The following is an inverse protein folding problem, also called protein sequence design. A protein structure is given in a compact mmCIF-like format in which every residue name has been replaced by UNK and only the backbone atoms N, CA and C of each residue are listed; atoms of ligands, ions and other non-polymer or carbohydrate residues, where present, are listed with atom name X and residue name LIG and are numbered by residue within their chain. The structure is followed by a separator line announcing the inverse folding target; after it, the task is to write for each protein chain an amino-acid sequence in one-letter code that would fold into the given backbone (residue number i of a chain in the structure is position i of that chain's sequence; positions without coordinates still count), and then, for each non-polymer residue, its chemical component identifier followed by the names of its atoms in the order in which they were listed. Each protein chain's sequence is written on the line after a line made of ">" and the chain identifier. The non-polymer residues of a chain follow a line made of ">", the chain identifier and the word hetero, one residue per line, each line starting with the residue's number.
data_IF_178963373136
#
_entry.id   IF_178963373136
#
_cell.length_a   1.000
_cell.length_b   1.000
_cell.length_c   1.000
_cell.angle_alpha   90.00
_cell.angle_beta   90.00
_cell.angle_gamma   90.00
#
_symmetry.space_group_name_H-M   'P 1'
#
loop_
_entity.id
_entity.type
_entity.pdbx_description
1 polymer ?
#
# COMPACT_ATOMS: atom_id res chain seq x y z
N UNK A 1 45.07 -58.94 -78.87
CA UNK A 1 43.88 -59.40 -78.14
C UNK A 1 44.30 -58.98 -76.68
N UNK A 2 43.07 -58.01 -75.80
CA UNK A 2 43.04 -57.28 -74.89
C UNK A 2 43.66 -57.56 -73.66
N UNK A 3 44.38 -56.73 -73.21
CA UNK A 3 44.56 -56.83 -71.24
C UNK A 3 44.57 -55.74 -70.99
N UNK A 4 43.02 -54.42 -70.54
CA UNK A 4 42.80 -54.66 -69.19
C UNK A 4 43.51 -54.15 -67.66
N UNK A 5 43.15 -52.68 -67.69
CA UNK A 5 43.43 -52.07 -66.93
C UNK A 5 43.13 -52.32 -65.54
N UNK A 6 43.49 -52.07 -64.19
CA UNK A 6 42.90 -52.43 -62.60
C UNK A 6 43.30 -51.33 -61.85
N UNK A 7 42.74 -50.36 -62.05
CA UNK A 7 42.63 -49.07 -61.02
C UNK A 7 42.27 -49.59 -59.96
N UNK A 8 43.02 -49.80 -58.40
CA UNK A 8 42.81 -49.92 -57.35
C UNK A 8 41.95 -48.20 -57.11
N UNK A 9 40.64 -48.14 -56.06
CA UNK A 9 40.08 -47.33 -55.47
C UNK A 9 39.92 -48.08 -54.42
N UNK A 10 40.78 -46.99 -53.29
CA UNK A 10 40.18 -46.85 -52.19
C UNK A 10 38.88 -46.59 -51.53
N UNK A 11 37.89 -47.22 -51.05
CA UNK A 11 37.12 -46.70 -50.33
C UNK A 11 37.19 -46.27 -49.15
N UNK A 12 37.41 -44.80 -48.49
CA UNK A 12 37.51 -44.68 -47.18
C UNK A 12 35.53 -43.88 -46.71
N UNK A 13 35.78 -45.39 -45.80
CA UNK A 13 34.22 -44.75 -45.47
C UNK A 13 34.24 -43.47 -44.00
N UNK A 14 33.59 -42.52 -44.22
CA UNK A 14 33.25 -41.39 -43.50
C UNK A 14 32.41 -41.67 -42.81
N UNK A 15 32.47 -41.96 -41.69
CA UNK A 15 31.74 -42.16 -39.98
C UNK A 15 30.96 -41.07 -39.84
N UNK A 16 30.56 -39.97 -40.20
CA UNK A 16 29.62 -38.82 -39.83
C UNK A 16 28.97 -39.23 -38.92
N UNK A 17 29.07 -38.67 -37.71
CA UNK A 17 28.82 -38.45 -36.09
C UNK A 17 28.10 -37.28 -36.25
N UNK A 18 26.52 -37.64 -36.48
CA UNK A 18 25.27 -37.21 -36.59
C UNK A 18 25.26 -36.23 -35.25
N UNK A 19 26.18 -35.45 -34.59
CA UNK A 19 25.73 -34.81 -33.08
C UNK A 19 24.05 -34.15 -33.43
N UNK A 20 23.01 -34.39 -33.13
CA UNK A 20 21.58 -34.42 -33.18
C UNK A 20 22.35 -33.78 -31.72
N UNK A 21 21.92 -31.97 -32.22
CA UNK A 21 22.10 -30.92 -31.35
C UNK A 21 20.42 -31.03 -30.76
N UNK A 22 20.15 -32.19 -29.70
CA UNK A 22 18.58 -31.76 -29.28
C UNK A 22 18.80 -30.49 -28.59
N UNK A 23 17.61 -29.11 -29.28
CA UNK A 23 17.41 -28.11 -28.65
C UNK A 23 16.30 -28.59 -27.71
N UNK A 24 16.65 -29.04 -26.64
CA UNK A 24 15.84 -29.45 -25.41
C UNK A 24 15.41 -27.82 -25.03
N UNK A 25 13.83 -27.60 -25.16
CA UNK A 25 13.33 -26.50 -25.24
C UNK A 25 13.22 -26.99 -23.81
N UNK A 26 13.84 -26.18 -22.91
CA UNK A 26 13.11 -25.97 -21.12
C UNK A 26 12.04 -25.13 -21.00
N UNK A 27 11.02 -26.18 -20.73
CA UNK A 27 9.69 -25.72 -20.83
C UNK A 27 9.59 -25.04 -19.27
N UNK A 28 9.81 -23.74 -19.14
CA UNK A 28 9.93 -23.25 -18.31
C UNK A 28 8.19 -23.50 -17.03
N UNK A 29 7.92 -23.90 -16.02
CA UNK A 29 6.72 -23.86 -15.78
C UNK A 29 5.96 -22.45 -15.18
N UNK A 30 4.64 -21.94 -15.33
CA UNK A 30 4.25 -20.93 -14.88
C UNK A 30 4.31 -20.76 -13.44
N UNK A 31 4.88 -19.99 -12.45
CA UNK A 31 5.06 -19.42 -11.16
C UNK A 31 3.40 -19.14 -11.03
N UNK A 32 3.26 -18.29 -9.58
CA UNK A 32 2.30 -17.24 -9.25
C UNK A 32 2.99 -15.96 -8.02
N UNK A 33 2.81 -14.74 -7.86
CA UNK A 33 2.61 -13.72 -7.01
C UNK A 33 1.68 -14.01 -5.98
N UNK A 34 1.99 -14.44 -4.65
CA UNK A 34 0.68 -14.38 -3.97
C UNK A 34 1.47 -13.38 -2.44
N UNK A 35 0.86 -12.41 -1.79
CA UNK A 35 0.88 -11.83 -0.68
C UNK A 35 0.18 -11.01 -0.34
N UNK A 36 0.32 -9.99 0.58
CA UNK A 36 -0.53 -8.73 1.64
C UNK A 36 0.18 -7.41 1.43
N UNK A 37 -0.62 -6.60 1.15
CA UNK A 37 -0.23 -5.24 1.44
C UNK A 37 -1.20 -4.79 2.80
N UNK A 38 -0.24 -4.17 4.07
CA UNK A 38 -0.73 -4.11 4.86
C UNK A 38 -0.31 -2.23 5.46
N UNK A 39 -1.08 -1.74 6.48
CA UNK A 39 -0.77 -0.82 6.63
C UNK A 39 0.08 -0.66 8.05
N UNK A 40 1.11 0.32 7.34
CA UNK A 40 2.36 0.66 8.54
C UNK A 40 2.09 0.54 9.66
N UNK A 41 1.22 1.18 10.44
CA UNK A 41 0.75 1.72 11.57
C UNK A 41 0.22 0.52 12.43
N UNK A 42 -0.73 -0.57 11.56
CA UNK A 42 -2.17 -0.63 12.07
C UNK A 42 -1.72 -2.59 12.36
N UNK A 43 -0.73 -2.81 10.71
CA UNK A 43 -0.48 -4.03 10.42
C UNK A 43 -2.00 -4.86 9.43
N UNK A 44 -3.34 -3.74 9.38
CA UNK A 44 -4.53 -4.55 9.15
C UNK A 44 -3.97 -4.18 7.54
N UNK A 45 -5.04 -5.10 6.78
CA UNK A 45 -4.66 -5.51 5.16
C UNK A 45 -5.67 -4.02 4.90
N UNK A 46 -4.68 -3.55 3.84
CA UNK A 46 -5.36 -2.82 2.87
C UNK A 46 -6.59 -3.23 1.79
N UNK A 47 -7.38 -3.12 2.27
CA UNK A 47 -8.23 -3.51 0.93
C UNK A 47 -8.36 -2.61 -0.20
N UNK A 48 -8.45 -3.28 -1.82
CA UNK A 48 -8.75 -2.26 -2.96
C UNK A 48 -7.46 -1.36 -2.86
N UNK A 49 -5.92 -1.75 -2.53
CA UNK A 49 -4.72 -1.42 -3.25
C UNK A 49 -4.48 -2.41 -4.69
N UNK A 50 -4.49 -1.42 -5.38
CA UNK A 50 -3.83 -1.71 -6.81
C UNK A 50 -2.40 -2.76 -7.00
N UNK A 51 -1.79 -3.93 -7.31
CA UNK A 51 -1.05 -4.27 -7.48
C UNK A 51 -0.64 -4.36 -8.86
N UNK A 52 0.59 -3.52 -9.16
CA UNK A 52 1.24 -3.74 -10.30
C UNK A 52 2.40 -4.49 -10.35
N UNK A 53 2.85 -5.24 -11.42
CA UNK A 53 4.45 -5.18 -11.33
C UNK A 53 4.57 -5.15 -12.78
N UNK A 54 6.47 -4.90 -12.44
CA UNK A 54 7.67 -4.73 -13.82
C UNK A 54 8.40 -6.05 -14.05
N UNK A 55 8.66 -6.81 -14.89
CA UNK A 55 7.99 -6.62 -15.73
C UNK A 55 6.21 -7.05 -15.92
N UNK A 56 5.51 -6.29 -16.64
CA UNK A 56 3.88 -6.19 -16.84
C UNK A 56 3.42 -7.91 -16.47
N UNK A 57 2.42 -7.92 -15.66
CA UNK A 57 1.59 -9.05 -15.44
C UNK A 57 0.18 -8.50 -15.66
N UNK A 58 -0.55 -9.54 -14.70
CA UNK A 58 -2.23 -9.22 -14.66
C UNK A 58 -2.35 -7.83 -13.58
N UNK A 59 -2.75 -6.89 -13.51
CA UNK A 59 -2.90 -5.76 -12.18
C UNK A 59 -4.51 -6.38 -11.53
N UNK A 60 -3.89 -6.75 -9.96
CA UNK A 60 -5.25 -7.20 -9.36
C UNK A 60 -5.28 -6.21 -8.24
N UNK A 61 -6.48 -6.29 -7.60
CA UNK A 61 -6.48 -5.47 -6.54
C UNK A 61 -6.96 -6.35 -5.36
N UNK A 62 -6.30 -6.11 -4.08
CA UNK A 62 -6.08 -6.56 -2.69
C UNK A 62 -7.61 -6.53 -2.24
N UNK A 63 -7.94 -7.73 -1.95
CA UNK A 63 -9.46 -8.62 -0.94
C UNK A 63 -9.54 -7.26 0.35
N UNK A 64 -10.38 -7.35 1.04
CA UNK A 64 -10.71 -6.95 2.41
C UNK A 64 -9.53 -7.16 3.81
N UNK A 65 -8.80 -8.59 3.03
CA UNK A 65 -7.46 -8.64 4.32
C UNK A 65 -6.47 -8.00 3.96
N UNK A 66 -6.15 -7.38 2.60
CA UNK A 66 -5.23 -7.18 1.91
C UNK A 66 -4.33 -7.98 1.03
N UNK A 67 -4.88 -9.28 1.37
CA UNK A 67 -4.99 -10.43 0.17
C UNK A 67 -4.71 -9.80 -1.48
N UNK A 68 -3.41 -10.50 -2.05
CA UNK A 68 -3.57 -10.58 -3.85
C UNK A 68 -2.97 -11.99 -3.97
N UNK A 69 -3.44 -11.98 -5.23
CA UNK A 69 -2.83 -13.19 -5.89
C UNK A 69 -2.34 -12.94 -7.67
N UNK A 70 -1.28 -12.86 -8.09
CA UNK A 70 -1.01 -13.31 -9.73
C UNK A 70 -0.82 -14.57 -10.11
N UNK A 71 -1.61 -15.39 -10.97
CA UNK A 71 -1.37 -16.32 -11.50
C UNK A 71 -0.38 -16.84 -12.32
N UNK A 72 -0.38 -17.48 -13.05
CA UNK A 72 0.33 -17.51 -14.83
C UNK A 72 1.56 -17.16 -14.78
N UNK A 73 2.71 -16.51 -13.67
CA UNK A 73 3.48 -15.54 -14.22
C UNK A 73 4.56 -16.55 -14.74
N UNK A 74 5.53 -15.72 -16.30
CA UNK A 74 6.73 -16.37 -15.96
C UNK A 74 7.65 -16.62 -14.79
N UNK A 75 9.09 -17.28 -14.93
CA UNK A 75 10.10 -17.56 -13.88
C UNK A 75 10.49 -15.82 -14.17
N UNK A 76 10.87 -15.23 -13.30
CA UNK A 76 11.96 -14.50 -13.32
C UNK A 76 12.18 -13.33 -12.45
N UNK A 77 12.25 -12.30 -12.19
CA UNK A 77 12.67 -11.36 -10.84
C UNK A 77 11.61 -10.06 -11.31
N UNK A 78 10.82 -9.93 -10.56
CA UNK A 78 9.52 -8.59 -10.90
C UNK A 78 9.47 -8.08 -9.93
N UNK A 79 9.56 -6.41 -9.56
CA UNK A 79 9.00 -5.42 -9.11
C UNK A 79 7.53 -5.54 -9.01
N UNK A 80 7.11 -5.89 -7.61
CA UNK A 80 5.75 -5.63 -7.44
C UNK A 80 5.38 -4.26 -6.91
N UNK A 81 4.45 -3.19 -6.89
CA UNK A 81 4.26 -2.22 -6.77
C UNK A 81 3.00 -1.78 -6.13
N UNK A 82 2.49 -1.37 -5.05
CA UNK A 82 1.16 -1.26 -5.17
C UNK A 82 1.05 0.21 -4.75
N UNK A 83 -0.40 0.67 -4.97
CA UNK A 83 -0.97 1.79 -4.67
C UNK A 83 -2.39 1.48 -4.19
N UNK A 84 -2.65 2.68 -3.31
CA UNK A 84 -3.46 2.73 -2.74
C UNK A 84 -4.36 4.03 -2.40
N UNK A 85 -5.61 4.78 -2.50
CA UNK A 85 -6.28 5.49 -2.26
C UNK A 85 -5.52 6.13 -0.72
N UNK A 86 -5.10 7.64 -0.33
CA UNK A 86 -4.44 7.69 1.20
C UNK A 86 -3.14 7.16 1.50
N UNK A 87 -2.69 6.57 0.61
CA UNK A 87 -1.17 6.07 0.76
C UNK A 87 -0.16 6.39 -0.12
N UNK A 88 0.90 6.25 0.20
CA UNK A 88 2.42 6.55 -0.22
C UNK A 88 2.59 4.76 -0.81
N UNK A 89 2.51 5.35 -2.42
CA UNK A 89 2.92 4.34 -2.93
C UNK A 89 4.16 3.34 -2.78
N UNK A 90 4.63 2.02 -2.49
CA UNK A 90 5.29 1.31 -2.20
C UNK A 90 5.53 0.32 -3.05
N UNK A 91 7.03 -0.58 -3.02
CA UNK A 91 7.85 -1.69 -4.01
C UNK A 91 8.64 -2.29 -3.39
N UNK A 92 8.13 -3.51 -4.00
CA UNK A 92 9.35 -4.69 -3.36
C UNK A 92 9.74 -5.42 -4.56
N UNK A 93 10.96 -6.31 -4.99
CA UNK A 93 11.36 -7.38 -5.44
C UNK A 93 11.05 -8.51 -5.28
N UNK A 94 10.66 -9.53 -5.94
CA UNK A 94 10.25 -11.18 -5.93
C UNK A 94 10.72 -11.85 -7.38
N UNK A 95 11.27 -12.72 -6.65
CA UNK A 95 11.89 -13.97 -7.69
C UNK A 95 10.80 -14.94 -7.93
N UNK A 96 10.90 -15.43 -9.12
CA UNK A 96 9.72 -16.44 -9.19
C UNK A 96 10.56 -17.46 -9.82
N UNK A 97 10.91 -18.60 -9.21
CA UNK A 97 11.41 -19.53 -9.95
C UNK A 97 10.24 -20.42 -10.19
N UNK A 98 10.57 -21.38 -11.70
CA UNK A 98 9.73 -22.30 -12.23
C UNK A 98 9.48 -23.27 -11.49
N UNK A 99 7.62 -22.57 -11.68
CA UNK A 99 6.44 -23.76 -11.09
C UNK A 99 6.63 -23.13 -9.61
N UNK A 100 7.29 -21.84 -9.37
CA UNK A 100 7.06 -22.09 -7.73
C UNK A 100 6.01 -20.90 -7.66
N UNK A 101 5.43 -20.94 -6.53
CA UNK A 101 4.93 -19.42 -5.64
C UNK A 101 5.69 -18.68 -5.11
N UNK A 102 6.09 -17.16 -5.28
CA UNK A 102 6.68 -16.17 -4.91
C UNK A 102 5.56 -15.76 -3.60
N UNK A 103 6.08 -15.64 -2.47
CA UNK A 103 4.91 -14.72 -1.56
C UNK A 103 5.93 -13.54 -1.02
N UNK A 104 4.87 -12.49 -1.08
CA UNK A 104 5.42 -11.56 -0.44
C UNK A 104 4.28 -10.39 0.48
N UNK A 105 5.26 -9.36 0.81
CA UNK A 105 4.70 -8.55 1.82
C UNK A 105 4.74 -7.33 1.58
N UNK A 106 4.00 -6.21 1.08
CA UNK A 106 3.96 -4.92 1.36
C UNK A 106 3.52 -3.90 1.75
N UNK A 107 4.06 -3.09 2.82
CA UNK A 107 3.72 -2.01 3.64
C UNK A 107 3.68 -0.61 3.28
N UNK A 108 2.28 -0.08 3.38
CA UNK A 108 2.09 1.06 2.74
C UNK A 108 1.95 2.03 4.18
N UNK A 109 2.07 3.30 4.07
CA UNK A 109 2.00 4.17 4.83
C UNK A 109 1.16 5.07 4.32
N UNK A 110 0.21 5.65 4.98
CA UNK A 110 -1.12 6.37 5.35
C UNK A 110 -0.80 7.97 4.94
N UNK A 111 -1.03 8.86 4.54
CA UNK A 111 -0.63 9.81 4.15
C UNK A 111 -1.30 10.65 5.07
N UNK A 112 -2.32 10.60 5.83
CA UNK A 112 -3.02 11.16 6.85
C UNK A 112 -2.71 10.92 8.24
N UNK A 113 -1.86 9.47 8.59
CA UNK A 113 -1.00 9.18 9.28
C UNK A 113 -2.84 7.92 10.71
N UNK A 114 -1.81 8.01 11.48
CA UNK A 114 -3.37 7.16 12.63
C UNK A 114 -3.48 8.10 13.26
N UNK A 115 -5.26 7.69 13.86
CA UNK A 115 -5.48 8.57 14.62
C UNK A 115 -5.09 8.02 16.29
N UNK A 116 -4.88 6.96 16.31
CA UNK A 116 -4.14 6.71 17.85
C UNK A 116 -2.96 6.89 18.01
N UNK A 117 -1.77 7.17 17.10
CA UNK A 117 -0.76 7.37 17.66
C UNK A 117 -0.27 9.11 16.73
N UNK A 118 -1.04 9.43 15.96
CA UNK A 118 -0.35 10.81 15.46
C UNK A 118 -1.59 12.02 15.64
N UNK A 119 -2.89 12.00 15.50
CA UNK A 119 -4.15 12.84 16.06
C UNK A 119 -4.45 12.62 17.52
N UNK A 120 -4.70 11.35 18.16
CA UNK A 120 -4.88 11.77 19.66
C UNK A 120 -4.58 11.78 20.49
N UNK A 121 -2.93 12.31 20.42
CA UNK A 121 -1.99 13.12 21.58
C UNK A 121 -2.43 13.82 21.22
N UNK A 122 -2.18 14.74 19.97
CA UNK A 122 -2.73 16.48 19.73
C UNK A 122 -3.98 16.53 20.23
N UNK A 123 -4.68 16.05 20.31
CA UNK A 123 -6.21 16.31 20.90
C UNK A 123 -6.01 16.40 22.78
N UNK A 124 -5.11 15.39 23.02
CA UNK A 124 -5.25 15.17 24.39
C UNK A 124 -4.69 15.91 25.06
N UNK A 125 -3.11 16.20 24.35
CA UNK A 125 -2.82 17.60 25.18
C UNK A 125 -3.05 19.11 24.92
N UNK A 126 -3.46 19.22 23.84
CA UNK A 126 -4.11 20.76 23.54
C UNK A 126 -5.59 21.05 23.53
N UNK A 127 -6.42 20.28 23.63
CA UNK A 127 -7.96 20.03 23.90
C UNK A 127 -8.58 19.35 24.80
N UNK A 128 -8.26 18.28 25.28
CA UNK A 128 -9.41 17.12 26.24
C UNK A 128 -8.76 17.57 27.10
N UNK A 129 -8.80 18.65 28.06
CA UNK A 129 -8.78 19.37 28.99
C UNK A 129 -9.70 20.08 29.65
N UNK A 130 -9.94 20.10 31.40
CA UNK A 130 -11.17 20.17 32.23
C UNK A 130 -11.11 21.77 31.74
N UNK A 131 -12.83 21.87 31.49
CA UNK A 131 -12.90 23.05 31.15
C UNK A 131 -13.00 23.29 29.59
N UNK A 132 -12.47 22.27 29.10
CA UNK A 132 -12.24 22.62 27.65
C UNK A 132 -13.32 21.41 26.55
N UNK A 133 -12.31 20.38 26.30
CA UNK A 133 -13.12 19.38 25.40
C UNK A 133 -12.96 18.04 26.11
N UNK A 134 -12.92 18.07 27.57
CA UNK A 134 -12.77 17.08 28.23
C UNK A 134 -14.02 15.88 28.85
N UNK A 135 -14.26 14.50 29.22
CA UNK A 135 -15.82 14.28 29.46
C UNK A 135 -16.23 14.67 30.49
N UNK A 136 -16.49 15.50 31.54
CA UNK A 136 -16.94 16.27 32.49
C UNK A 136 -17.43 17.53 32.20
N UNK A 137 -16.70 18.17 31.67
CA UNK A 137 -16.56 19.98 31.71
C UNK A 137 -16.79 20.27 30.30
N UNK A 138 -16.80 19.43 29.06
CA UNK A 138 -17.18 19.38 27.64
C UNK A 138 -17.86 20.91 27.01
N UNK A 139 -16.74 21.94 27.36
CA UNK A 139 -17.59 23.26 25.94
C UNK A 139 -17.88 22.25 25.11
N UNK A 140 -19.61 23.20 24.39
CA UNK A 140 -19.99 22.54 23.64
C UNK A 140 -20.99 21.19 23.59
N UNK A 141 -19.88 20.52 24.64
CA UNK A 141 -20.00 19.24 24.75
C UNK A 141 -19.71 18.02 24.10
N UNK A 142 -18.26 18.66 23.19
CA UNK A 142 -17.46 18.12 22.31
C UNK A 142 -16.25 17.43 23.28
N UNK A 143 -16.22 16.04 22.74
CA UNK A 143 -15.51 15.29 23.48
C UNK A 143 -13.96 15.01 22.84
N UNK A 144 -13.14 14.86 23.13
CA UNK A 144 -11.45 14.94 21.71
C UNK A 144 -10.61 13.74 22.66
N UNK A 145 -11.14 13.07 23.46
CA UNK A 145 -10.47 12.14 24.30
C UNK A 145 -10.55 10.51 23.86
N UNK A 146 -11.58 10.33 22.32
CA UNK A 146 -11.51 8.80 21.66
C UNK A 146 -11.94 9.16 20.48
N UNK A 147 -11.47 8.27 19.69
CA UNK A 147 -12.22 8.20 18.46
C UNK A 147 -13.54 8.50 18.14
N UNK A 148 -14.41 7.54 18.98
CA UNK A 148 -16.00 7.64 19.05
C UNK A 148 -16.25 9.10 19.36
N UNK A 149 -15.88 9.58 20.65
CA UNK A 149 -16.11 11.03 21.04
C UNK A 149 -16.16 12.03 20.01
N UNK A 150 -14.76 11.84 18.94
CA UNK A 150 -14.50 12.68 17.92
C UNK A 150 -14.94 13.08 16.94
N UNK A 151 -15.66 11.87 16.52
CA UNK A 151 -16.50 11.40 15.05
C UNK A 151 -17.59 11.79 16.03
N UNK A 152 -18.59 11.63 17.01
CA UNK A 152 -19.53 12.04 17.39
C UNK A 152 -20.06 13.44 17.51
N UNK A 153 -18.98 14.24 17.68
CA UNK A 153 -18.78 15.35 17.19
C UNK A 153 -19.79 16.34 18.22
N UNK A 154 -20.06 17.98 18.72
CA UNK A 154 -20.75 18.28 19.79
C UNK A 154 -22.48 17.95 19.83
N UNK A 155 -22.69 19.04 21.00
CA UNK A 155 -24.05 19.03 20.80
C UNK A 155 -24.73 19.49 19.94
N UNK A 156 -24.40 20.47 18.54
CA UNK A 156 -24.58 20.92 17.70
C UNK A 156 -24.86 19.98 16.36
N UNK A 157 -24.02 18.86 16.48
CA UNK A 157 -24.13 17.81 15.25
C UNK A 157 -21.78 17.53 15.28
N UNK A 158 -22.00 16.89 14.15
CA UNK A 158 -20.59 16.93 13.77
C UNK A 158 -19.58 17.99 13.71
N UNK A 159 -18.51 17.34 13.85
CA UNK A 159 -17.15 18.58 13.93
C UNK A 159 -16.28 18.50 12.77
N UNK A 160 -16.48 16.72 12.31
CA UNK A 160 -15.44 16.13 11.48
C UNK A 160 -15.96 15.84 9.93
N UNK A 161 -16.01 16.47 9.10
CA UNK A 161 -16.42 15.36 7.48
C UNK A 161 -15.54 14.66 7.21
N UNK A 162 -15.58 13.33 7.10
CA UNK A 162 -14.88 12.55 6.04
C UNK A 162 -14.10 12.67 5.01
N UNK A 163 -13.15 12.90 4.50
CA UNK A 163 -12.91 13.66 3.38
C UNK A 163 -12.65 14.80 2.76
N UNK A 164 -12.91 15.71 3.63
CA UNK A 164 -13.54 16.96 3.34
C UNK A 164 -13.01 18.26 5.21
N UNK A 165 -11.83 18.14 5.17
CA UNK A 165 -10.61 18.88 5.97
C UNK A 165 -11.42 20.48 6.00
N UNK A 166 -11.31 21.03 4.97
CA UNK A 166 -11.95 22.66 4.57
C UNK A 166 -13.31 22.73 5.20
N UNK A 167 -14.23 21.93 5.09
CA UNK A 167 -15.42 22.18 5.60
C UNK A 167 -15.67 22.05 6.89
N UNK A 168 -15.12 20.58 7.64
CA UNK A 168 -14.57 20.22 9.19
C UNK A 168 -14.28 21.42 10.00
N UNK A 169 -15.57 21.14 10.58
CA UNK A 169 -15.89 22.52 11.89
C UNK A 169 -14.05 22.55 12.33
N UNK A 170 -14.24 21.90 12.86
CA UNK A 170 -12.74 21.31 13.64
C UNK A 170 -11.70 22.20 13.02
N UNK A 171 -11.19 21.76 11.59
CA UNK A 171 -9.73 22.08 11.01
C UNK A 171 -10.36 24.09 11.10
N UNK A 172 -11.70 24.22 10.60
CA UNK A 172 -11.87 25.71 10.39
C UNK A 172 -11.33 26.25 11.59
N UNK A 173 -11.20 25.97 12.91
CA UNK A 173 -11.57 26.36 14.53
C UNK A 173 -10.35 26.42 14.88
N UNK A 174 -9.17 25.46 14.40
CA UNK A 174 -7.55 25.14 15.02
C UNK A 174 -7.07 26.22 14.03
N UNK A 175 -7.26 26.40 12.66
CA UNK A 175 -6.94 26.89 11.83
C UNK A 175 -7.14 28.57 11.91
N UNK A 176 -8.09 28.88 12.77
CA UNK A 176 -8.99 30.35 12.66
C UNK A 176 -9.60 31.33 12.10
N UNK A 177 -10.24 30.23 10.96
CA UNK A 177 -11.00 30.69 9.97
C UNK A 177 -12.50 30.83 10.47
N UNK A 178 -12.55 30.05 11.73
CA UNK A 178 -13.93 30.21 12.16
C UNK A 178 -13.43 30.07 14.05
N UNK A 179 -14.59 31.53 14.19
CA UNK A 179 -14.63 32.35 15.71
C UNK A 179 -15.34 31.64 16.75
N UNK A 180 -14.86 31.59 17.99
CA UNK A 180 -13.73 31.66 18.66
C UNK A 180 -12.66 30.39 18.02
N UNK A 181 -11.37 31.31 17.78
CA UNK A 181 -10.37 30.33 17.10
C UNK A 181 -9.95 29.15 18.32
N UNK A 182 -9.43 27.97 18.31
CA UNK A 182 -9.61 27.27 19.10
C UNK A 182 -7.57 27.20 19.05
N UNK A 183 -6.84 26.09 20.08
CA UNK A 183 -7.17 25.89 21.33
C UNK A 183 -7.76 27.99 21.96
N UNK A 184 -9.07 27.93 22.20
CA UNK A 184 -9.20 29.52 23.06
C UNK A 184 -8.29 30.01 24.06
N UNK A 185 -8.11 31.03 23.89
CA UNK A 185 -6.88 31.88 24.81
C UNK A 185 -5.64 30.90 25.50
N UNK A 186 -5.94 30.20 24.57
CA UNK A 186 -3.94 29.61 24.22
C UNK A 186 -3.22 30.22 23.12
N UNK A 187 -2.11 29.55 22.97
CA UNK A 187 -1.33 29.95 21.98
C UNK A 187 -1.79 28.62 20.90
N UNK A 188 -1.87 29.29 19.62
CA UNK A 188 -2.30 27.95 18.50
C UNK A 188 -1.83 26.92 18.49
N UNK A 189 -2.32 25.90 17.75
CA UNK A 189 -1.70 24.46 17.69
C UNK A 189 -0.85 24.79 16.05
N UNK A 190 0.62 24.49 16.46
CA UNK A 190 1.62 24.27 15.61
C UNK A 190 0.96 23.90 13.98
N UNK A 191 1.35 24.41 12.87
CA UNK A 191 1.22 24.59 11.79
C UNK A 191 0.98 22.90 11.24
N UNK A 192 2.37 22.16 11.80
CA UNK A 192 2.21 20.93 11.42
C UNK A 192 1.53 19.91 12.26
N UNK A 193 0.91 20.11 13.40
CA UNK A 193 -0.11 19.17 14.02
C UNK A 193 -1.65 19.54 13.33
N UNK A 194 -1.88 21.08 12.87
CA UNK A 194 -2.95 21.57 12.01
C UNK A 194 -2.80 20.60 10.84
N UNK A 195 -1.85 20.70 10.04
CA UNK A 195 -1.75 19.71 8.93
C UNK A 195 -2.16 18.26 9.18
N UNK A 196 -1.37 17.55 10.08
CA UNK A 196 -1.73 16.66 10.52
C UNK A 196 -2.91 15.78 10.74
N UNK A 197 -3.57 16.91 11.43
CA UNK A 197 -5.22 16.56 11.55
C UNK A 197 -6.37 17.16 10.35
N UNK A 198 -5.81 17.63 9.95
CA UNK A 198 -6.20 18.12 8.22
C UNK A 198 -5.93 16.68 7.77
N UNK A 199 -4.80 16.41 7.43
CA UNK A 199 -4.94 14.99 6.48
C UNK A 199 -5.33 13.65 7.03
N UNK A 200 -5.37 13.72 8.24
CA UNK A 200 -5.86 12.51 8.58
C UNK A 200 -7.49 12.75 8.32
N UNK A 201 -8.28 14.34 8.40
CA UNK A 201 -9.53 14.01 7.90
C UNK A 201 -10.04 13.56 6.26
N UNK A 202 -8.43 14.02 6.01
CA UNK A 202 -8.65 14.43 4.40
C UNK A 202 -8.64 12.76 3.88
N UNK A 203 -8.14 11.94 4.29
CA UNK A 203 -8.03 10.30 4.70
C UNK A 203 -8.95 9.87 5.04
N UNK A 204 -10.01 10.18 5.22
CA UNK A 204 -11.53 9.68 5.40
C UNK A 204 -11.22 9.63 7.05
N UNK A 205 -11.00 9.94 8.17
CA UNK A 205 -10.51 10.09 9.14
C UNK A 205 -11.20 8.52 10.03
N UNK A 206 -9.41 7.75 9.38
CA UNK A 206 -9.86 6.37 9.61
C UNK A 206 -9.50 6.55 11.56
N UNK A 207 -10.45 5.14 11.99
CA UNK A 207 -9.74 4.79 13.22
C UNK A 207 -8.35 3.67 12.88
N UNK A 208 -7.17 3.86 12.60
CA UNK A 208 -6.30 2.91 11.97
C UNK A 208 -5.23 2.83 13.21
#
# INVERSE_FOLDING_TARGET
>A
MLNRYQFRISFVLGLILLTAVGCGTRTTLRGSIVGTIVDSQTGIGVAGASVLTSPSTATVMTDINGNFSIPDVQPGVYTVTSNATDYNSNSVTVTIDSGLTATTQLVLVSMGGSFARNILPIFMVNCSMVGCHDDGTAASGLRLNSYVNVMKGSRYGAVIYPYDAQSSKLVRRIKGIETPRMPKNRPALSTSDQGLIANWINGGARNN
#
